data_IF_525443651594
#
_entry.id   IF_525443651594
#
_cell.length_a   1.000
_cell.length_b   1.000
_cell.length_c   1.000
_cell.angle_alpha   90.00
_cell.angle_beta   90.00
_cell.angle_gamma   90.00
#
_symmetry.space_group_name_H-M   'P 1'
#
loop_
_entity.id
_entity.type
_entity.pdbx_description
1 polymer ?
#
# COMPACT_ATOMS: atom_id res chain seq x y z
N UNK A 1 11.60 9.16 -1.71
CA UNK A 1 10.54 9.92 -3.08
C UNK A 1 9.09 9.06 -3.18
N UNK A 2 7.71 9.35 -3.55
CA UNK A 2 6.76 8.74 -3.88
C UNK A 2 6.54 8.20 -5.12
N UNK A 3 6.40 7.06 -5.30
CA UNK A 3 6.75 6.35 -6.70
C UNK A 3 5.13 7.14 -7.03
N UNK A 4 4.48 7.59 -6.80
CA UNK A 4 3.06 7.69 -7.62
C UNK A 4 3.34 9.16 -8.21
N UNK A 5 3.89 10.00 -7.32
CA UNK A 5 3.88 11.70 -7.86
C UNK A 5 5.10 12.05 -7.85
N UNK A 6 6.28 11.61 -7.50
CA UNK A 6 7.42 11.97 -7.50
C UNK A 6 8.07 12.66 -6.46
N UNK A 7 6.84 13.33 -5.75
CA UNK A 7 6.99 14.06 -4.67
C UNK A 7 8.03 13.23 -3.08
N UNK A 8 8.49 13.98 -2.48
CA UNK A 8 9.06 13.39 -1.14
C UNK A 8 7.69 12.78 -1.01
N UNK A 9 7.78 12.08 0.14
CA UNK A 9 6.59 11.18 0.97
C UNK A 9 5.85 12.47 2.11
N UNK A 10 7.24 13.22 2.61
CA UNK A 10 6.78 14.26 3.76
C UNK A 10 6.15 15.64 3.19
N UNK A 11 5.91 15.83 1.63
CA UNK A 11 4.91 16.61 1.22
C UNK A 11 3.71 16.53 1.00
N UNK A 12 3.31 15.28 0.96
CA UNK A 12 2.00 15.07 0.49
C UNK A 12 1.04 15.84 1.85
N UNK A 13 -0.19 16.59 1.14
CA UNK A 13 -0.98 16.85 1.98
C UNK A 13 -1.92 15.79 1.79
N UNK A 14 -2.85 15.50 2.81
CA UNK A 14 -3.67 14.51 3.32
C UNK A 14 -4.61 13.58 2.22
N UNK A 15 -5.13 14.84 1.21
CA UNK A 15 -5.92 13.87 0.02
C UNK A 15 -4.85 13.73 -0.48
N UNK A 16 -3.10 13.88 -1.14
CA UNK A 16 -2.57 13.45 -2.25
C UNK A 16 -1.81 12.46 -1.48
N UNK A 17 -1.70 12.19 -0.25
CA UNK A 17 -1.12 10.90 0.60
C UNK A 17 -2.37 9.87 0.49
N UNK A 18 -3.55 9.68 0.55
CA UNK A 18 -4.60 9.23 0.47
C UNK A 18 -4.78 8.79 -1.36
N UNK A 19 -4.87 9.33 -1.98
CA UNK A 19 -4.43 9.25 -3.28
C UNK A 19 -3.56 8.36 -4.12
N UNK A 20 -2.75 8.89 -3.51
CA UNK A 20 -1.13 8.01 -3.81
C UNK A 20 -0.53 6.59 -2.81
N UNK A 21 -1.23 6.67 -2.15
CA UNK A 21 -1.50 5.48 -1.21
C UNK A 21 -2.39 4.68 -2.34
N UNK A 22 -3.63 4.63 -1.90
CA UNK A 22 -4.87 3.49 -3.15
C UNK A 22 -4.14 3.40 -4.29
N UNK A 23 -3.29 4.29 -5.46
CA UNK A 23 -2.76 4.16 -6.71
C UNK A 23 -1.39 2.92 -6.20
N UNK A 24 -0.61 2.56 -5.07
CA UNK A 24 0.80 2.28 -4.76
C UNK A 24 -0.17 0.80 -5.08
N UNK A 25 -1.57 1.11 -3.70
CA UNK A 25 -2.01 -0.39 -3.77
C UNK A 25 -2.43 -1.22 -4.99
N UNK A 26 -3.17 -0.37 -5.88
CA UNK A 26 -4.00 -0.73 -6.85
C UNK A 26 -2.27 -1.46 -8.16
N UNK A 27 -1.63 -0.15 -8.17
CA UNK A 27 0.07 -0.74 -8.57
C UNK A 27 0.79 -2.00 -8.04
N UNK A 28 0.11 -2.68 -6.74
CA UNK A 28 0.74 -4.18 -5.95
C UNK A 28 1.93 -3.37 -5.54
N UNK A 29 2.01 -1.95 -5.65
CA UNK A 29 4.04 -1.48 -4.71
C UNK A 29 3.29 -1.54 -3.48
N UNK A 30 2.33 -1.65 -2.50
CA UNK A 30 1.79 -1.27 -1.28
C UNK A 30 0.52 -2.45 -1.57
N UNK A 31 0.69 -2.84 -0.29
CA UNK A 31 -0.46 -4.23 0.41
C UNK A 31 -1.41 -3.20 1.59
N UNK A 32 -2.44 -3.42 1.10
CA UNK A 32 -3.53 -2.71 2.23
C UNK A 32 -4.42 -3.91 2.96
N UNK A 33 -4.45 -3.81 3.84
CA UNK A 33 -5.04 -5.10 4.59
C UNK A 33 -6.34 -4.61 5.28
N UNK A 34 -7.39 -4.92 4.57
CA UNK A 34 -8.89 -4.85 5.10
C UNK A 34 -9.70 -5.33 6.34
N UNK A 35 -8.99 -6.21 6.68
CA UNK A 35 -9.33 -6.33 8.32
C UNK A 35 -8.72 -5.19 9.78
N UNK A 36 -7.27 -5.07 9.32
CA UNK A 36 -6.59 -3.78 10.46
C UNK A 36 -6.09 -2.72 9.82
N UNK A 37 -6.79 -2.55 8.84
CA UNK A 37 -5.99 -0.77 8.33
C UNK A 37 -4.78 -1.08 7.69
N UNK A 38 -3.64 -1.96 8.35
CA UNK A 38 -2.22 -2.17 8.15
C UNK A 38 -2.06 -1.91 6.69
N UNK A 39 -1.37 -0.61 6.14
CA UNK A 39 -0.23 -0.85 4.74
C UNK A 39 0.97 -0.27 4.80
N UNK A 40 1.32 -1.68 3.87
CA UNK A 40 2.84 -1.84 4.21
C UNK A 40 3.57 -1.75 2.87
N UNK A 41 4.88 -1.92 2.12
CA UNK A 41 5.53 -2.04 0.74
C UNK A 41 5.23 -3.51 0.56
N UNK A 42 4.82 -3.91 -0.27
CA UNK A 42 4.56 -5.50 -1.01
C UNK A 42 6.18 -6.32 -0.96
N UNK A 43 5.86 -7.11 -0.04
CA UNK A 43 7.18 -8.57 -0.13
C UNK A 43 6.77 -9.58 -0.50
N UNK A 44 7.04 -9.42 -2.05
CA UNK A 44 6.82 -10.71 -2.35
C UNK A 44 5.26 -11.69 -2.77
N UNK A 45 5.55 -12.88 -3.30
CA UNK A 45 4.03 -13.78 -3.39
C UNK A 45 3.52 -13.82 -2.12
N UNK A 46 4.01 -14.33 -0.90
CA UNK A 46 3.79 -14.71 -0.03
C UNK A 46 3.18 -14.09 1.23
N UNK A 47 3.02 -12.67 0.90
CA UNK A 47 2.92 -11.54 2.01
C UNK A 47 1.61 -11.81 2.57
N UNK A 48 2.22 -11.23 3.78
CA UNK A 48 0.73 -11.65 5.11
C UNK A 48 0.97 -10.41 5.86
N UNK A 49 -0.09 -9.87 6.40
CA UNK A 49 -0.22 -8.80 7.06
C UNK A 49 0.12 -9.02 8.60
N UNK A 50 1.20 -7.99 8.63
CA UNK A 50 2.40 -8.41 10.08
C UNK A 50 1.29 -8.40 11.49
N UNK A 51 0.25 -7.75 11.53
CA UNK A 51 -0.75 -7.96 12.25
C UNK A 51 -1.85 -8.72 12.65
N UNK A 52 -2.36 -8.97 11.71
CA UNK A 52 -3.64 -10.49 11.96
C UNK A 52 -2.84 -11.63 11.05
N UNK A 53 -2.06 -11.60 10.36
CA UNK A 53 -1.45 -12.69 9.87
C UNK A 53 -2.28 -13.18 9.06
N UNK A 54 -3.22 -12.21 8.30
CA UNK A 54 -4.27 -12.37 6.82
C UNK A 54 -3.48 -12.34 5.87
N UNK A 55 -3.61 -13.07 4.70
CA UNK A 55 -3.25 -13.15 3.34
C UNK A 55 -3.79 -11.82 2.60
N UNK A 56 -2.87 -11.58 2.60
CA UNK A 56 -2.91 -10.12 1.36
C UNK A 56 -3.48 -10.91 0.35
N UNK A 57 -5.29 -10.61 -0.58
CA UNK A 57 -5.48 -10.76 -1.38
C UNK A 57 -4.40 -10.62 -2.40
N UNK A 58 -4.04 -11.10 -3.57
CA UNK A 58 -3.20 -11.32 -4.17
C UNK A 58 -4.18 -10.56 -5.71
N UNK A 59 -4.10 -8.96 -6.13
CA UNK A 59 -4.57 -8.78 -6.89
C UNK A 59 -4.24 -9.45 -8.14
N UNK A 60 -4.87 -10.49 -8.55
CA UNK A 60 -5.09 -11.22 -9.89
C UNK A 60 -5.68 -9.82 -10.75
N UNK A 61 -4.32 -8.84 -11.65
CA UNK A 61 -5.11 -7.87 -12.18
C UNK A 61 -4.00 -8.52 -13.67
#
# INVERSE_FOLDING_TARGET
>A
MCPICGKPQNNHNSEELTRCTKKSIELGIMRYCEFCGLTKPASGMHDRCGKCDEKYPFSNY
#
